data_IF_334341581388
#
_entry.id   IF_334341581388
#
_cell.length_a   1.000
_cell.length_b   1.000
_cell.length_c   1.000
_cell.angle_alpha   90.00
_cell.angle_beta   90.00
_cell.angle_gamma   90.00
#
_symmetry.space_group_name_H-M   'P 1'
#
loop_
_entity.id
_entity.type
_entity.pdbx_description
1 polymer ?
#
# COMPACT_ATOMS: atom_id res chain seq x y z
N UNK A 1 27.14 -9.23 -21.92
CA UNK A 1 25.67 -8.90 -20.66
C UNK A 1 25.88 -10.07 -19.90
N UNK A 2 26.52 -9.70 -18.38
CA UNK A 2 26.43 -9.77 -17.22
C UNK A 2 24.92 -10.08 -16.49
N UNK A 3 24.55 -11.58 -17.00
CA UNK A 3 22.99 -11.87 -15.73
C UNK A 3 23.51 -11.62 -14.51
N UNK A 4 23.40 -10.74 -13.49
CA UNK A 4 23.60 -10.41 -12.44
C UNK A 4 22.18 -11.37 -11.86
N UNK A 5 22.41 -12.44 -11.48
CA UNK A 5 21.32 -13.35 -10.88
C UNK A 5 21.33 -12.82 -9.24
N UNK A 6 19.59 -12.82 -9.02
CA UNK A 6 19.39 -12.11 -7.40
C UNK A 6 19.22 -13.64 -6.73
N UNK A 7 19.84 -13.39 -5.53
CA UNK A 7 20.28 -14.69 -4.68
C UNK A 7 19.98 -14.28 -3.40
N UNK A 8 18.74 -14.79 -2.96
CA UNK A 8 18.21 -14.39 -1.63
C UNK A 8 17.95 -16.34 -0.75
N UNK A 9 18.22 -16.06 0.43
CA UNK A 9 18.88 -17.17 1.16
C UNK A 9 19.55 -18.21 0.43
N UNK A 10 20.37 -18.28 -0.27
CA UNK A 10 21.23 -19.31 -1.38
C UNK A 10 20.13 -19.78 -2.28
N UNK A 11 19.39 -19.00 -2.77
CA UNK A 11 18.02 -19.64 -4.19
C UNK A 11 17.95 -17.88 -4.93
N UNK A 12 18.42 -18.76 -6.36
CA UNK A 12 18.49 -18.04 -7.35
C UNK A 12 16.84 -17.86 -7.40
N UNK A 13 16.79 -15.86 -7.08
CA UNK A 13 14.92 -16.08 -7.77
C UNK A 13 14.97 -15.84 -9.09
N UNK A 14 13.97 -16.22 -9.45
CA UNK A 14 13.34 -16.25 -10.70
C UNK A 14 12.45 -15.08 -11.56
N UNK A 15 13.01 -14.71 -12.84
CA UNK A 15 12.54 -13.56 -13.23
C UNK A 15 11.56 -13.06 -12.55
N UNK A 16 10.36 -14.00 -13.30
CA UNK A 16 9.13 -13.77 -13.22
C UNK A 16 8.69 -13.75 -11.48
N UNK A 17 9.70 -13.83 -10.56
CA UNK A 17 9.06 -13.56 -9.50
C UNK A 17 9.25 -11.72 -8.99
N UNK A 18 10.56 -11.13 -10.14
CA UNK A 18 10.61 -9.50 -10.03
C UNK A 18 9.79 -9.26 -10.36
N UNK A 19 9.35 -9.49 -11.75
CA UNK A 19 7.90 -9.06 -12.05
C UNK A 19 6.67 -8.93 -11.53
N UNK A 20 6.61 -10.06 -11.01
CA UNK A 20 5.69 -9.63 -10.01
C UNK A 20 5.37 -8.82 -9.16
N UNK A 21 6.28 -8.49 -8.47
CA UNK A 21 6.81 -7.48 -7.49
C UNK A 21 7.07 -6.35 -7.81
N UNK A 22 7.20 -5.90 -8.83
CA UNK A 22 6.82 -4.31 -9.90
C UNK A 22 5.62 -4.22 -9.71
N UNK A 23 4.79 -5.41 -10.58
CA UNK A 23 3.57 -4.63 -10.82
C UNK A 23 2.93 -4.80 -9.51
N UNK A 24 2.84 -5.43 -8.35
CA UNK A 24 2.48 -5.15 -7.02
C UNK A 24 2.99 -3.94 -6.73
N UNK A 25 4.32 -3.57 -6.61
CA UNK A 25 4.73 -2.29 -6.30
C UNK A 25 4.06 -1.17 -7.13
N UNK A 26 3.41 -1.18 -8.18
CA UNK A 26 2.92 -0.53 -8.94
C UNK A 26 1.79 -0.14 -8.56
N UNK A 27 0.97 -0.97 -8.32
CA UNK A 27 -0.59 -1.13 -7.76
C UNK A 27 -0.71 -0.47 -6.77
N UNK A 28 0.39 -0.76 -5.63
CA UNK A 28 0.55 -0.05 -4.19
C UNK A 28 0.52 1.74 -4.71
N UNK A 29 1.17 1.91 -5.53
CA UNK A 29 2.07 3.19 -5.56
C UNK A 29 0.38 3.90 -6.63
N UNK A 30 0.00 3.53 -7.36
CA UNK A 30 -1.19 3.92 -7.65
C UNK A 30 -2.58 3.97 -7.15
N UNK A 31 -2.63 3.24 -5.96
CA UNK A 31 -3.70 3.17 -5.22
C UNK A 31 -3.49 4.21 -4.31
N UNK A 32 -2.22 4.14 -3.66
CA UNK A 32 -1.82 5.14 -2.70
C UNK A 32 -2.10 6.83 -3.34
N UNK A 33 -2.07 6.72 -4.58
CA UNK A 33 -2.08 8.11 -5.20
C UNK A 33 -3.84 8.64 -5.37
N UNK A 34 -4.31 7.51 -5.86
CA UNK A 34 -5.99 7.71 -6.34
C UNK A 34 -6.30 8.04 -5.29
N UNK A 35 -6.46 7.23 -4.07
CA UNK A 35 -7.19 7.39 -2.56
C UNK A 35 -6.65 8.87 -1.77
N UNK A 36 -5.26 9.65 -2.07
CA UNK A 36 -4.97 10.53 -1.82
C UNK A 36 -5.62 11.80 -2.30
N UNK A 37 -5.45 11.81 -3.70
CA UNK A 37 -6.58 12.76 -4.67
C UNK A 37 -7.58 12.92 -4.35
N UNK A 38 -8.66 11.57 -3.96
CA UNK A 38 -10.07 11.54 -2.82
C UNK A 38 -9.89 12.60 -2.39
N UNK A 39 -9.04 12.26 -0.76
CA UNK A 39 -9.35 12.53 0.40
C UNK A 39 -8.77 14.28 -0.30
N UNK A 40 -8.03 14.25 -0.89
CA UNK A 40 -7.99 15.97 -0.89
C UNK A 40 -8.86 16.65 -1.53
N UNK A 41 -9.77 16.09 -2.45
CA UNK A 41 -10.92 16.20 -2.78
C UNK A 41 -12.17 16.77 -1.66
N UNK A 42 -11.97 16.06 -0.76
CA UNK A 42 -12.72 16.07 0.64
C UNK A 42 -12.83 17.93 1.17
N UNK A 43 -11.40 18.67 0.48
CA UNK A 43 -10.71 19.70 1.42
C UNK A 43 -10.35 19.31 2.24
N UNK A 44 -9.65 18.38 2.74
CA UNK A 44 -7.93 17.99 3.01
C UNK A 44 -6.90 18.82 2.90
N UNK A 45 -6.02 19.21 3.74
CA UNK A 45 -4.61 19.78 2.87
C UNK A 45 -3.92 18.45 2.66
N UNK A 46 -2.64 18.64 1.62
CA UNK A 46 -1.98 17.33 0.69
C UNK A 46 -1.19 16.88 1.96
N UNK A 47 -0.86 17.66 3.25
CA UNK A 47 -0.04 17.10 4.25
C UNK A 47 -0.93 16.04 5.08
N UNK A 48 -2.25 16.18 5.71
CA UNK A 48 -3.15 15.91 5.86
C UNK A 48 -3.32 14.31 4.81
N UNK A 49 -3.72 14.72 4.04
CA UNK A 49 -4.61 13.72 2.88
C UNK A 49 -3.67 12.59 2.86
N UNK A 50 -1.92 13.05 2.78
CA UNK A 50 -1.17 12.49 2.30
C UNK A 50 -0.80 11.17 3.49
N UNK A 51 -0.49 11.92 4.64
CA UNK A 51 -0.44 10.84 6.01
C UNK A 51 -1.51 10.35 6.27
N UNK A 52 -2.77 10.33 6.46
CA UNK A 52 -4.08 9.78 6.68
C UNK A 52 -3.72 8.74 5.66
N UNK A 53 -3.57 8.24 4.19
CA UNK A 53 -3.76 7.36 3.48
C UNK A 53 -2.47 6.48 3.59
N UNK A 54 -1.26 7.00 3.83
CA UNK A 54 0.02 6.21 4.35
C UNK A 54 -0.34 5.34 5.92
N UNK A 55 -0.83 6.41 7.08
CA UNK A 55 -1.05 5.35 7.96
C UNK A 55 -2.21 4.44 7.95
N UNK A 56 -3.53 5.07 6.82
CA UNK A 56 -4.38 4.09 6.79
C UNK A 56 -3.59 2.84 6.14
N UNK A 57 -2.94 2.89 4.66
CA UNK A 57 -2.39 1.94 3.98
C UNK A 57 -1.98 0.90 4.58
N UNK A 58 -0.69 1.59 5.79
CA UNK A 58 0.09 0.77 6.55
C UNK A 58 -0.48 0.33 7.54
N UNK A 59 -1.84 0.60 8.19
CA UNK A 59 -2.29 -0.11 9.37
C UNK A 59 -2.25 0.48 10.52
N UNK A 60 -1.18 1.73 10.17
CA UNK A 60 -0.71 2.43 11.76
C UNK A 60 -1.59 3.42 12.69
N UNK A 61 -2.07 3.79 12.13
CA UNK A 61 -3.17 4.89 13.09
C UNK A 61 -3.02 6.09 13.07
N UNK A 62 -2.43 6.67 13.86
CA UNK A 62 -1.53 7.93 14.07
C UNK A 62 -1.15 8.73 12.58
N UNK A 63 -1.81 9.57 12.14
CA UNK A 63 -0.75 10.24 10.71
C UNK A 63 -0.43 11.81 11.52
N UNK A 64 -0.08 12.80 10.43
CA UNK A 64 0.36 14.01 10.31
C UNK A 64 -0.64 15.04 10.11
N UNK A 65 -0.20 16.38 10.62
CA UNK A 65 -1.59 17.36 10.41
C UNK A 65 -2.74 17.20 11.30
N UNK A 66 -3.92 17.05 10.56
CA UNK A 66 -5.39 17.16 11.71
C UNK A 66 -5.42 15.54 11.65
N UNK A 67 -5.03 14.51 11.34
CA UNK A 67 -4.71 13.10 11.55
C UNK A 67 -3.91 13.07 12.93
N UNK A 68 -2.78 13.44 13.37
CA UNK A 68 -2.15 13.36 13.68
C UNK A 68 -2.79 12.77 14.92
N UNK A 69 -3.77 12.89 15.84
CA UNK A 69 -4.36 12.67 16.91
C UNK A 69 -5.78 11.61 16.73
N UNK A 70 -6.45 12.07 15.55
CA UNK A 70 -7.75 11.75 15.55
C UNK A 70 -8.36 11.85 13.99
N UNK A 71 -9.13 11.13 13.19
CA UNK A 71 -9.51 10.92 12.71
C UNK A 71 -11.11 11.76 12.52
N UNK A 72 -11.26 12.89 13.45
CA UNK A 72 -12.70 13.13 14.02
C UNK A 72 -12.88 14.25 13.19
N UNK A 73 -11.97 15.41 12.81
CA UNK A 73 -11.76 16.74 11.63
C UNK A 73 -11.74 16.07 10.49
N UNK A 74 -11.66 14.91 10.27
CA UNK A 74 -12.44 14.14 8.66
C UNK A 74 -13.67 14.26 8.26
N UNK A 75 -14.05 15.07 6.88
CA UNK A 75 -16.00 14.62 6.55
C UNK A 75 -16.44 12.96 6.75
N UNK A 76 -17.48 12.92 6.55
CA UNK A 76 -18.04 11.37 6.78
C UNK A 76 -17.62 10.83 5.39
N UNK A 77 -17.01 11.58 4.36
CA UNK A 77 -16.62 11.08 3.11
C UNK A 77 -15.18 10.48 3.40
N UNK A 78 -14.36 11.91 3.65
CA UNK A 78 -13.25 11.33 3.96
C UNK A 78 -12.76 10.16 4.83
N UNK A 79 -13.69 10.07 5.99
CA UNK A 79 -13.46 9.11 6.81
C UNK A 79 -13.81 7.26 5.92
N UNK A 80 -15.08 7.51 5.16
CA UNK A 80 -14.76 6.00 4.25
C UNK A 80 -13.76 5.98 3.25
N UNK A 81 -13.49 6.72 2.93
CA UNK A 81 -11.84 6.61 2.27
C UNK A 81 -11.13 6.25 3.20
N UNK A 82 -10.95 6.79 4.14
CA UNK A 82 -9.95 6.24 5.05
C UNK A 82 -10.22 4.74 5.67
N UNK A 83 -11.21 4.31 5.55
CA UNK A 83 -11.87 2.49 5.86
C UNK A 83 -11.33 2.08 4.65
N UNK A 84 -11.99 2.24 3.65
CA UNK A 84 -11.97 1.66 2.63
C UNK A 84 -9.70 1.59 2.17
N UNK A 85 -9.18 2.38 2.63
CA UNK A 85 -8.04 2.72 2.68
C UNK A 85 -7.11 1.29 3.88
N UNK A 86 -7.55 1.35 4.94
CA UNK A 86 -7.42 0.34 5.86
C UNK A 86 -7.55 -1.21 5.14
N UNK A 87 -9.09 -1.37 4.73
CA UNK A 87 -9.17 -2.43 4.03
C UNK A 87 -8.32 -2.89 2.78
N UNK A 88 -8.08 -1.77 2.05
CA UNK A 88 -7.10 -2.40 0.88
C UNK A 88 -5.91 -2.35 1.68
N UNK A 89 -5.13 -1.81 2.13
CA UNK A 89 -3.77 -2.22 2.93
C UNK A 89 -3.84 -3.41 3.78
N UNK A 90 -5.11 -4.02 3.98
CA UNK A 90 -4.66 -4.83 5.09
C UNK A 90 -4.69 -6.37 3.78
N UNK A 91 -5.76 -6.43 3.41
CA UNK A 91 -5.94 -7.09 2.09
C UNK A 91 -4.72 -7.14 0.86
N UNK A 92 -3.89 -6.37 0.65
CA UNK A 92 -2.55 -6.23 0.19
C UNK A 92 -1.35 -7.08 0.64
N UNK A 93 -1.44 -6.84 2.26
CA UNK A 93 -0.80 -8.29 3.30
C UNK A 93 -0.83 -9.41 2.69
N UNK A 94 -2.67 -9.86 2.43
CA UNK A 94 -2.66 -11.20 2.88
C UNK A 94 -2.20 -11.87 0.93
N UNK A 95 -2.27 -10.77 -0.22
CA UNK A 95 -1.84 -11.13 -1.04
C UNK A 95 -0.10 -10.90 -1.55
N UNK A 96 0.59 -10.34 -0.51
CA UNK A 96 2.05 -10.64 0.13
C UNK A 96 2.28 -11.61 0.14
N UNK A 97 1.34 -12.58 1.11
CA UNK A 97 1.70 -13.88 1.78
C UNK A 97 1.25 -14.74 1.47
N UNK A 98 0.74 -14.82 0.41
CA UNK A 98 0.05 -15.72 -0.77
C UNK A 98 1.40 -15.68 -1.92
N UNK A 99 1.49 -14.70 -2.18
CA UNK A 99 2.68 -14.46 -3.30
C UNK A 99 4.04 -15.15 -2.76
N UNK A 100 4.23 -14.74 -1.51
CA UNK A 100 5.52 -15.04 -1.00
C UNK A 100 5.25 -16.56 -0.47
N UNK A 101 4.10 -17.25 -0.52
CA UNK A 101 3.76 -18.60 -0.54
C UNK A 101 4.82 -19.90 -1.25
N UNK A 102 5.75 -20.68 -0.62
CA UNK A 102 5.80 -21.83 -1.89
C UNK A 102 4.77 -22.35 -2.34
N UNK A 103 3.52 -22.38 -2.03
CA UNK A 103 2.44 -23.69 -3.05
C UNK A 103 2.32 -22.42 -4.20
N UNK A 104 2.23 -21.26 -4.14
CA UNK A 104 1.85 -20.37 -5.40
C UNK A 104 3.02 -20.50 -6.60
N UNK A 105 3.75 -20.99 -6.50
CA UNK A 105 5.57 -21.22 -6.75
C UNK A 105 5.54 -22.65 -7.45
N UNK A 106 4.71 -23.63 -7.01
CA UNK A 106 4.96 -25.02 -7.05
C UNK A 106 3.96 -25.53 -8.31
N UNK A 107 3.20 -23.95 -9.00
CA UNK A 107 2.58 -24.58 -10.26
C UNK A 107 3.45 -24.01 -11.48
#
# INVERSE_FOLDING_TARGET
>A
HAIVPIVIGGRVIENRTISTVWGFFAAYVATFVILMLWLMHTGVDQVTAFSAIATCMNNMGPGLGDVAYTFSSLSDTGKTISMIAMLMGRLEIFTILVILSPEYWRG
#
